data_IF_454440919225
#
_entry.id   IF_454440919225
#
_cell.length_a   1.000
_cell.length_b   1.000
_cell.length_c   1.000
_cell.angle_alpha   90.00
_cell.angle_beta   90.00
_cell.angle_gamma   90.00
#
_symmetry.space_group_name_H-M   'P 1'
#
loop_
_entity.id
_entity.type
_entity.pdbx_description
1 polymer ?
#
# COMPACT_ATOMS: atom_id res chain seq x y z
N UNK A 1 5.51 -13.73 -7.10
CA UNK A 1 6.31 -12.37 -7.38
C UNK A 1 5.42 -10.99 -7.11
N UNK A 2 4.67 -10.77 -7.76
CA UNK A 2 3.32 -9.47 -8.48
C UNK A 2 2.43 -9.23 -6.87
N UNK A 3 2.04 -11.08 -6.77
CA UNK A 3 1.70 -10.16 -5.26
C UNK A 3 2.48 -10.26 -3.79
N UNK A 4 3.67 -10.62 -3.75
CA UNK A 4 4.67 -10.37 -2.87
C UNK A 4 4.26 -8.72 -3.00
N UNK A 5 4.84 -7.87 -4.01
CA UNK A 5 4.64 -6.60 -4.52
C UNK A 5 3.66 -5.82 -3.60
N UNK A 6 2.48 -6.55 -4.34
CA UNK A 6 0.73 -5.68 -3.83
C UNK A 6 0.72 -5.89 -2.49
N UNK A 7 0.99 -7.10 -2.11
CA UNK A 7 0.84 -7.04 -0.77
C UNK A 7 1.80 -6.40 0.55
N UNK A 8 2.95 -6.22 0.07
CA UNK A 8 4.23 -4.82 0.61
C UNK A 8 3.45 -4.08 0.37
N UNK A 9 2.81 -3.41 -0.92
CA UNK A 9 2.31 -2.14 -0.90
C UNK A 9 1.41 -1.59 -0.06
N UNK A 10 0.50 -2.80 -0.11
CA UNK A 10 -0.57 -2.50 1.04
C UNK A 10 -0.33 -2.57 2.39
N UNK A 11 0.63 -3.19 3.02
CA UNK A 11 1.15 -2.99 4.06
C UNK A 11 1.53 -1.25 3.96
N UNK A 12 2.64 -1.27 3.40
CA UNK A 12 3.08 0.07 3.23
C UNK A 12 1.96 0.96 3.63
N UNK A 13 1.36 1.30 2.72
CA UNK A 13 0.22 2.11 2.51
C UNK A 13 -0.78 1.94 4.01
N UNK A 14 -1.36 0.85 4.06
CA UNK A 14 -2.46 1.21 5.54
C UNK A 14 -1.42 1.12 6.89
N UNK A 15 -0.50 0.53 7.05
CA UNK A 15 0.56 0.49 7.96
C UNK A 15 0.76 2.15 8.22
N UNK A 16 1.46 2.08 6.83
CA UNK A 16 2.10 3.81 6.96
C UNK A 16 0.80 4.83 7.30
N UNK A 17 -0.29 4.72 6.46
CA UNK A 17 -1.28 5.50 6.72
C UNK A 17 -1.56 5.41 8.14
N UNK A 18 -2.35 4.63 8.81
CA UNK A 18 -2.31 4.10 10.36
C UNK A 18 -1.25 4.97 11.04
N UNK A 19 0.05 4.85 11.04
CA UNK A 19 0.97 5.66 11.53
C UNK A 19 0.86 7.17 11.95
N UNK A 20 0.73 7.65 10.27
CA UNK A 20 0.42 9.25 10.33
C UNK A 20 -0.25 9.40 11.08
N UNK A 21 -1.50 9.16 11.14
CA UNK A 21 -3.01 9.47 11.40
C UNK A 21 -2.91 9.18 13.09
N UNK A 22 -1.97 8.37 13.53
CA UNK A 22 -1.63 8.08 15.45
C UNK A 22 -0.72 9.16 15.61
N UNK A 23 -0.04 10.30 15.29
CA UNK A 23 1.17 11.08 15.18
C UNK A 23 2.02 10.21 15.23
N UNK A 24 1.93 9.21 14.68
CA UNK A 24 3.17 7.74 15.09
C UNK A 24 5.10 8.92 14.03
N UNK A 25 6.08 8.26 14.24
CA UNK A 25 7.31 8.80 14.23
C UNK A 25 7.81 7.79 12.74
N UNK A 26 8.87 8.14 12.66
CA UNK A 26 9.73 7.07 11.82
C UNK A 26 9.44 5.72 11.79
N UNK A 27 9.15 4.99 11.08
CA UNK A 27 8.87 4.00 11.22
C UNK A 27 9.33 2.78 9.67
N UNK A 28 8.94 1.34 9.53
CA UNK A 28 9.75 0.54 8.68
C UNK A 28 8.79 1.13 7.23
N UNK A 29 7.90 2.05 7.13
CA UNK A 29 6.98 2.74 6.02
C UNK A 29 7.78 3.69 5.43
N UNK A 30 8.59 3.50 4.44
CA UNK A 30 9.33 3.75 3.36
C UNK A 30 9.02 5.46 3.40
N UNK A 31 7.54 5.94 3.34
CA UNK A 31 7.05 7.05 2.73
C UNK A 31 7.61 7.96 4.19
N UNK A 32 7.53 7.49 5.67
CA UNK A 32 8.25 8.33 6.59
C UNK A 32 9.50 8.80 6.92
N UNK A 33 10.45 7.53 5.58
CA UNK A 33 11.66 8.71 5.94
C UNK A 33 11.71 9.64 4.57
N UNK A 34 11.02 10.38 3.90
CA UNK A 34 10.89 10.83 2.58
C UNK A 34 10.65 12.43 3.30
N UNK A 35 10.78 13.33 2.94
CA UNK A 35 10.71 14.74 3.71
C UNK A 35 9.88 15.71 2.50
N UNK A 36 8.64 15.20 3.04
CA UNK A 36 7.31 15.81 1.73
C UNK A 36 6.46 15.57 2.63
N UNK A 37 5.59 16.88 1.89
CA UNK A 37 4.26 17.78 2.79
C UNK A 37 3.37 16.94 3.26
N UNK A 38 2.88 16.76 4.52
CA UNK A 38 2.39 16.14 4.99
C UNK A 38 1.20 15.63 3.98
N UNK A 39 0.36 16.25 3.09
CA UNK A 39 -0.79 16.04 2.56
C UNK A 39 -0.24 15.43 1.19
N UNK A 40 0.95 15.08 0.84
CA UNK A 40 1.98 14.48 -0.10
C UNK A 40 2.14 12.93 0.39
N UNK A 41 3.11 13.12 1.96
CA UNK A 41 2.86 11.98 2.23
C UNK A 41 1.72 11.16 2.52
N UNK A 42 0.41 11.20 2.64
CA UNK A 42 -0.72 10.60 2.83
C UNK A 42 -1.37 10.23 1.98
N UNK A 43 -0.91 10.90 0.82
CA UNK A 43 -1.19 10.82 -0.63
C UNK A 43 -0.62 9.59 -1.07
N UNK A 44 0.84 9.63 -0.96
CA UNK A 44 1.88 8.72 -1.02
C UNK A 44 1.17 6.99 -0.61
N UNK A 45 0.75 7.28 0.51
CA UNK A 45 0.12 6.09 1.01
C UNK A 45 -0.86 5.61 0.76
N UNK A 46 -2.03 6.42 0.32
CA UNK A 46 -3.52 6.02 -0.09
C UNK A 46 -2.88 5.41 -1.89
N UNK A 47 -2.03 5.67 -2.34
CA UNK A 47 -1.50 5.59 -3.62
C UNK A 47 -0.86 4.00 -3.66
N UNK A 48 -0.17 3.50 -2.46
CA UNK A 48 0.40 1.81 -2.30
C UNK A 48 -0.74 1.37 -2.23
N UNK A 49 -1.76 2.08 -1.40
CA UNK A 49 -3.06 1.14 -1.20
C UNK A 49 -3.75 0.26 -2.18
N UNK A 50 -3.75 1.84 -3.02
CA UNK A 50 -4.56 1.41 -4.55
C UNK A 50 -4.01 0.34 -5.58
N UNK A 51 -2.65 0.75 -5.72
CA UNK A 51 -2.19 -0.26 -6.59
C UNK A 51 -1.88 -1.42 -5.72
N UNK A 52 -1.23 -1.43 -4.84
CA UNK A 52 -1.06 -2.82 -4.09
C UNK A 52 -2.82 -3.52 -4.26
N UNK A 53 -3.89 -3.31 -3.83
CA UNK A 53 -5.25 -3.52 -3.74
C UNK A 53 -5.51 -4.30 -5.39
N UNK A 54 -4.88 -3.31 -6.29
CA UNK A 54 -5.56 -3.47 -7.43
C UNK A 54 -4.87 -4.31 -8.05
N UNK A 55 -3.35 -4.69 -7.93
CA UNK A 55 -2.34 -5.73 -8.19
C UNK A 55 -3.12 -7.17 -7.99
N UNK A 56 -3.59 -7.30 -6.37
CA UNK A 56 -3.68 -8.05 -6.04
C UNK A 56 -5.31 -8.51 -6.48
N UNK A 57 -6.09 -7.55 -6.10
CA UNK A 57 -7.62 -7.96 -7.29
C UNK A 57 -7.29 -8.24 -8.50
N UNK A 58 -6.78 -7.98 -9.20
CA UNK A 58 -6.60 -8.27 -10.75
C UNK A 58 -6.11 -9.43 -10.94
N UNK A 59 -5.25 -9.99 -9.77
CA UNK A 59 -4.70 -11.34 -9.94
C UNK A 59 -5.96 -12.40 -9.65
N UNK A 60 -6.53 -12.33 -8.48
CA UNK A 60 -7.55 -12.89 -8.41
C UNK A 60 -8.77 -13.25 -9.39
N UNK A 61 -9.14 -11.99 -10.33
CA UNK A 61 -10.01 -11.99 -11.32
C UNK A 61 -9.79 -12.71 -12.65
N UNK A 62 -8.27 -12.72 -12.89
CA UNK A 62 -7.52 -13.57 -14.01
C UNK A 62 -6.79 -14.96 -13.48
N UNK A 63 -6.50 -15.27 -12.23
CA UNK A 63 -6.52 -17.11 -11.88
C UNK A 63 -7.48 -17.28 -11.39
N UNK A 64 -9.03 -17.04 -10.98
CA UNK A 64 -10.02 -17.83 -10.62
C UNK A 64 -10.33 -18.62 -11.87
N UNK A 65 -10.09 -19.95 -11.76
CA UNK A 65 -10.76 -21.07 -12.75
C UNK A 65 -11.92 -20.71 -13.05
N UNK A 66 -12.33 -20.14 -14.10
CA UNK A 66 -13.76 -20.20 -14.45
C UNK A 66 -13.95 -22.18 -14.40
N UNK A 67 -14.25 -22.44 -13.19
CA UNK A 67 -15.06 -23.40 -13.50
C UNK A 67 -16.17 -23.65 -14.15
N UNK A 68 -15.76 -24.19 -15.69
CA UNK A 68 -17.09 -24.39 -16.47
C UNK A 68 -17.49 -25.75 -16.26
#
# INVERSE_FOLDING_TARGET
>A
MLEAVGLLLLIQGVGGLINNLAGGSESWFLLNYLDLPPWARLTGHVLAIGIGGSILLWRKVFRSPRVM
#
